data_IF_975905812881
#
_entry.id   IF_975905812881
#
_cell.length_a   1.000
_cell.length_b   1.000
_cell.length_c   1.000
_cell.angle_alpha   90.00
_cell.angle_beta   90.00
_cell.angle_gamma   90.00
#
_symmetry.space_group_name_H-M   'P 1'
#
loop_
_entity.id
_entity.type
_entity.pdbx_description
1 polymer ?
#
# COMPACT_ATOMS: atom_id res chain seq x y z
N UNK A 1 0.85 9.09 5.89
CA UNK A 1 -0.28 8.49 4.86
C UNK A 1 0.81 6.96 5.56
N UNK A 2 -0.38 6.21 5.35
CA UNK A 2 0.33 4.59 5.50
C UNK A 2 -0.47 3.75 4.99
N UNK A 3 -0.09 2.88 4.15
CA UNK A 3 -0.44 2.00 3.18
C UNK A 3 -0.45 0.73 3.56
N UNK A 4 -1.47 -0.16 4.50
CA UNK A 4 -1.23 -1.32 4.81
C UNK A 4 -2.16 -2.35 3.43
N UNK A 5 -0.84 -3.08 2.63
CA UNK A 5 -1.52 -4.36 1.73
C UNK A 5 -1.44 -5.53 2.56
N UNK A 6 -2.53 -6.04 2.56
CA UNK A 6 -3.07 -7.76 2.87
C UNK A 6 -3.21 -8.15 1.34
N UNK A 7 -2.01 -9.80 1.47
CA UNK A 7 -1.83 -10.22 0.28
C UNK A 7 -2.37 -11.83 1.04
N UNK A 8 -3.54 -12.37 -0.07
CA UNK A 8 -3.76 -13.79 0.62
C UNK A 8 -2.78 -14.48 0.47
N UNK A 9 -2.59 -15.50 1.55
CA UNK A 9 -1.73 -16.48 2.15
C UNK A 9 -2.04 -17.45 1.05
N UNK A 10 -3.37 -17.51 0.36
CA UNK A 10 -2.96 -18.80 -0.67
C UNK A 10 -2.18 -18.24 -2.13
N UNK A 11 -1.61 -17.00 -2.16
CA UNK A 11 -1.05 -16.66 -3.58
C UNK A 11 0.39 -16.83 -3.21
N UNK A 12 0.52 -17.56 -3.96
CA UNK A 12 2.31 -18.03 -4.29
C UNK A 12 3.18 -16.91 -4.98
N UNK A 13 3.26 -15.65 -3.67
CA UNK A 13 4.15 -14.77 -4.28
C UNK A 13 5.39 -14.72 -3.53
N UNK A 14 6.48 -14.65 -4.64
CA UNK A 14 7.88 -14.48 -3.85
C UNK A 14 8.20 -13.23 -2.77
N UNK A 15 8.82 -13.75 -2.12
CA UNK A 15 9.42 -12.40 -0.69
C UNK A 15 10.08 -11.37 -2.07
N UNK A 16 10.82 -11.67 -2.86
CA UNK A 16 11.58 -11.15 -3.71
C UNK A 16 10.47 -9.91 -4.51
N UNK A 17 9.70 -10.68 -4.73
CA UNK A 17 8.79 -9.81 -5.21
C UNK A 17 7.60 -8.68 -4.61
N UNK A 18 7.54 -9.12 -3.32
CA UNK A 18 6.90 -8.14 -2.85
C UNK A 18 7.89 -7.15 -1.76
N UNK A 19 9.13 -7.61 -2.10
CA UNK A 19 10.07 -6.62 -1.77
C UNK A 19 10.56 -5.14 -2.92
N UNK A 20 10.15 -5.78 -3.76
CA UNK A 20 10.39 -4.96 -5.19
C UNK A 20 9.32 -4.29 -5.29
N UNK A 21 8.18 -4.70 -4.88
CA UNK A 21 6.88 -3.65 -4.65
C UNK A 21 6.81 -2.87 -3.97
N UNK A 22 7.20 -3.03 -2.32
CA UNK A 22 7.99 -2.36 -1.33
C UNK A 22 8.35 -1.11 -1.93
N UNK A 23 9.78 -1.40 -2.60
CA UNK A 23 10.35 -0.43 -3.13
C UNK A 23 9.85 0.45 -4.05
N UNK A 24 9.02 -0.40 -5.28
CA UNK A 24 8.77 0.33 -6.17
C UNK A 24 7.26 1.83 -5.67
N UNK A 25 6.56 1.36 -4.58
CA UNK A 25 5.81 1.91 -3.85
C UNK A 25 6.10 3.14 -3.26
N UNK A 26 7.60 2.78 -2.46
CA UNK A 26 8.33 3.69 -1.58
C UNK A 26 8.91 4.76 -2.57
N UNK A 27 9.09 4.71 -3.62
CA UNK A 27 10.04 5.67 -4.81
C UNK A 27 8.61 5.94 -5.35
N UNK A 28 7.52 5.78 -5.62
CA UNK A 28 6.02 6.75 -6.19
C UNK A 28 5.69 7.49 -4.85
N UNK A 29 6.03 6.85 -4.20
CA UNK A 29 4.61 7.76 -2.93
C UNK A 29 5.63 8.45 -1.38
N UNK A 30 7.11 8.15 -1.61
CA UNK A 30 7.75 9.21 -0.95
C UNK A 30 8.06 10.58 -1.07
N UNK A 31 8.15 10.55 -2.75
CA UNK A 31 8.07 12.54 -3.38
C UNK A 31 6.32 13.13 -2.96
N UNK A 32 5.59 12.60 -2.99
CA UNK A 32 4.28 13.05 -2.91
C UNK A 32 3.97 13.03 -1.08
N UNK A 33 4.50 12.11 -0.33
CA UNK A 33 3.50 12.26 0.77
C UNK A 33 5.46 11.82 1.40
N UNK A 34 6.05 12.36 2.25
CA UNK A 34 7.61 12.52 2.74
C UNK A 34 7.36 11.24 3.80
N UNK A 35 6.13 11.09 4.85
CA UNK A 35 6.19 10.47 5.66
C UNK A 35 5.36 9.28 5.44
N UNK A 36 5.53 8.55 5.01
CA UNK A 36 4.84 7.41 4.28
C UNK A 36 5.29 6.18 4.95
N UNK A 37 4.58 5.78 5.30
CA UNK A 37 4.57 4.12 5.79
C UNK A 37 3.86 2.79 5.26
N UNK A 38 5.01 2.04 4.47
CA UNK A 38 3.86 1.02 3.73
C UNK A 38 4.36 -0.39 4.40
N UNK A 39 3.34 -0.84 4.51
CA UNK A 39 3.42 -2.43 5.40
C UNK A 39 3.02 -3.45 3.80
N UNK A 40 3.28 -4.49 4.04
CA UNK A 40 2.71 -5.83 3.00
C UNK A 40 3.18 -6.60 4.13
N UNK A 41 1.56 -7.69 4.06
CA UNK A 41 1.49 -8.69 5.10
C UNK A 41 0.87 -9.55 4.80
N UNK A 42 0.88 -10.88 4.83
CA UNK A 42 0.13 -12.24 4.37
C UNK A 42 -1.25 -12.17 4.85
N UNK A 43 -1.99 -12.07 4.71
CA UNK A 43 -3.41 -12.64 5.28
C UNK A 43 -4.50 -13.53 5.06
N UNK A 44 -5.34 -13.58 5.56
CA UNK A 44 -6.84 -14.53 4.92
C UNK A 44 -7.53 -13.98 3.52
N UNK A 45 -7.24 -12.89 2.86
CA UNK A 45 -7.69 -12.03 2.04
C UNK A 45 -7.07 -11.38 1.02
N UNK A 46 -7.54 -10.46 0.16
CA UNK A 46 -6.60 -9.57 -0.36
C UNK A 46 -7.09 -8.29 0.23
N UNK A 47 -6.25 -7.03 0.42
CA UNK A 47 -6.77 -5.52 1.19
C UNK A 47 -5.88 -5.03 0.60
N UNK A 48 -6.68 -3.38 0.55
CA UNK A 48 -5.34 -2.61 0.89
C UNK A 48 -6.24 -1.38 1.62
N UNK A 49 -5.46 -1.01 2.86
CA UNK A 49 -5.62 -0.01 3.02
C UNK A 49 -5.15 1.50 3.98
N UNK A 50 -5.42 2.44 3.47
CA UNK A 50 -5.06 3.76 3.14
C UNK A 50 -5.09 4.73 4.48
N UNK A 51 -4.75 4.99 5.44
CA UNK A 51 -4.33 5.73 6.32
C UNK A 51 -4.12 7.34 6.24
N UNK A 52 -4.88 8.52 6.81
CA UNK A 52 -4.14 9.50 7.29
C UNK A 52 -4.12 10.43 5.71
N UNK A 53 -4.87 10.40 4.62
CA UNK A 53 -5.33 10.30 3.57
C UNK A 53 -6.85 11.79 4.07
N UNK A 54 -6.74 13.14 2.88
CA UNK A 54 -7.48 13.42 3.61
C UNK A 54 -8.08 13.66 2.10
N UNK A 55 -9.00 12.69 1.60
CA UNK A 55 -10.07 13.07 0.28
C UNK A 55 -10.57 14.35 0.36
N UNK A 56 -10.14 14.68 -0.97
CA UNK A 56 -10.58 15.93 -1.01
C UNK A 56 -11.96 15.57 -1.84
N UNK A 57 -13.28 15.84 -1.29
CA UNK A 57 -14.44 15.21 -1.34
C UNK A 57 -14.86 15.83 -2.71
N UNK A 58 -14.73 16.20 -3.95
CA UNK A 58 -14.83 16.82 -5.27
C UNK A 58 -16.57 16.72 -5.11
N UNK A 59 -17.56 17.53 -4.57
CA UNK A 59 -18.88 17.59 -5.12
C UNK A 59 -19.04 18.32 -6.54
N UNK A 60 -19.63 17.13 -7.24
CA UNK A 60 -19.76 17.73 -8.49
C UNK A 60 -21.29 17.80 -8.43
N UNK A 61 -20.86 19.61 -8.44
CA UNK A 61 -22.13 20.04 -8.43
C UNK A 61 -22.77 20.21 -9.89
#
# INVERSE_FOLDING_TARGET
MRVEIMIDKEQKISQATLEALETELYRNLTPLYPKTAIRIRKGSANGIELTGLNLMRISSG
#
